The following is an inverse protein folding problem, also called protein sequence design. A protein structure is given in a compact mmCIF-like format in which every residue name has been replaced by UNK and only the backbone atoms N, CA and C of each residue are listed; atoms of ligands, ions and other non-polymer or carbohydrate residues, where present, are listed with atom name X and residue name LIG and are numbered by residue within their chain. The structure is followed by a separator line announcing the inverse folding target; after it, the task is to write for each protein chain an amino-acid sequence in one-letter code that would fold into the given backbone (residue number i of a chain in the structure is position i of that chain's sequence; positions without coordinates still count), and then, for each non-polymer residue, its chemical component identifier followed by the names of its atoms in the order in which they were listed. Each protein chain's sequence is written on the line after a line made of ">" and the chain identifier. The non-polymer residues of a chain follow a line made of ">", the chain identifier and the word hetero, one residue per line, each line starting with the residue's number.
data_IF_881463442282
#
_entry.id   IF_881463442282
#
_cell.length_a   1.000
_cell.length_b   1.000
_cell.length_c   1.000
_cell.angle_alpha   90.00
_cell.angle_beta   90.00
_cell.angle_gamma   90.00
#
_symmetry.space_group_name_H-M   'P 1'
#
loop_
_entity.id
_entity.type
_entity.pdbx_description
1 polymer ?
#
# COMPACT_ATOMS: atom_id res chain seq x y z
N UNK A 1 -0.29 29.83 -7.85
CA UNK A 1 0.32 30.31 -6.49
C UNK A 1 1.37 28.80 -6.32
N UNK A 2 2.52 28.93 -6.25
CA UNK A 2 3.94 28.07 -6.54
C UNK A 2 3.73 27.81 -4.83
N UNK A 3 3.20 26.60 -4.54
CA UNK A 3 3.65 26.06 -3.14
C UNK A 3 4.94 25.50 -3.07
N UNK A 4 5.62 26.65 -2.29
CA UNK A 4 6.77 26.11 -1.52
C UNK A 4 7.06 25.13 -1.10
N UNK A 5 7.97 24.79 -2.37
CA UNK A 5 8.32 23.04 -1.63
C UNK A 5 9.08 22.79 -0.33
N UNK A 6 8.29 23.14 0.41
CA UNK A 6 9.12 22.50 1.94
C UNK A 6 10.18 21.20 2.15
N UNK A 7 11.48 21.59 2.02
CA UNK A 7 12.71 20.48 2.16
C UNK A 7 12.04 19.84 3.27
N UNK A 8 12.23 18.36 2.40
CA UNK A 8 11.63 17.57 3.63
C UNK A 8 12.69 17.57 4.52
N UNK A 9 12.78 17.43 5.69
CA UNK A 9 13.47 17.23 6.93
C UNK A 9 13.86 15.99 6.86
N UNK A 10 14.80 15.96 7.24
CA UNK A 10 15.92 14.80 7.60
C UNK A 10 14.79 13.63 8.58
N UNK A 11 14.72 14.42 10.05
CA UNK A 11 13.28 13.30 10.29
C UNK A 11 12.17 12.70 9.67
N UNK A 12 11.61 13.67 8.66
CA UNK A 12 10.48 13.27 7.96
C UNK A 12 10.90 11.96 7.03
N UNK A 13 12.07 12.79 6.63
CA UNK A 13 12.82 11.21 5.42
C UNK A 13 13.05 9.77 6.01
N UNK A 14 13.56 9.94 7.98
CA UNK A 14 13.95 8.81 8.25
C UNK A 14 12.74 8.30 8.78
N UNK A 15 11.51 8.69 8.87
CA UNK A 15 9.88 7.97 9.15
C UNK A 15 9.72 7.53 7.97
N UNK A 16 9.87 8.24 7.08
CA UNK A 16 9.37 7.98 5.63
C UNK A 16 9.90 6.11 5.10
N UNK A 17 11.29 6.16 5.21
CA UNK A 17 11.84 5.05 5.03
C UNK A 17 11.64 4.05 5.76
N UNK A 18 11.40 3.91 7.44
CA UNK A 18 10.81 3.78 8.20
C UNK A 18 9.73 2.41 8.07
N UNK A 19 8.68 3.68 7.36
CA UNK A 19 7.32 3.29 7.64
C UNK A 19 7.03 2.32 6.20
N UNK A 20 8.49 2.30 5.53
CA UNK A 20 8.26 1.48 3.89
C UNK A 20 8.85 0.65 4.14
N UNK A 21 9.96 0.47 5.26
CA UNK A 21 10.63 -0.74 5.58
C UNK A 21 9.32 -1.87 6.10
N UNK A 22 8.39 -1.67 6.85
CA UNK A 22 7.69 -2.32 7.70
C UNK A 22 6.67 -2.78 6.51
N UNK A 23 5.93 -1.22 5.57
CA UNK A 23 5.14 -1.95 4.66
C UNK A 23 5.57 -2.67 3.45
N UNK A 24 6.85 -2.99 2.61
CA UNK A 24 7.49 -4.06 2.41
C UNK A 24 7.43 -5.24 3.06
N UNK A 25 7.52 -5.71 4.47
CA UNK A 25 7.50 -6.49 4.95
C UNK A 25 5.91 -7.31 5.52
N UNK A 26 4.89 -5.96 5.06
CA UNK A 26 3.43 -6.32 5.45
C UNK A 26 2.79 -8.28 4.31
N UNK A 27 3.22 -8.41 2.70
CA UNK A 27 2.48 -9.46 1.96
C UNK A 27 3.20 -10.93 2.69
N UNK A 28 4.81 -10.63 3.37
CA UNK A 28 5.58 -12.11 3.94
C UNK A 28 5.02 -11.97 4.87
N UNK A 29 4.99 -10.91 5.72
CA UNK A 29 3.82 -11.51 7.21
C UNK A 29 3.06 -12.01 7.10
N UNK A 30 2.00 -11.39 5.97
CA UNK A 30 0.54 -11.42 5.87
C UNK A 30 0.69 -13.24 5.75
N UNK A 31 1.13 -13.80 4.38
CA UNK A 31 1.84 -14.88 3.99
C UNK A 31 1.96 -16.29 5.23
N UNK A 32 2.95 -16.25 5.82
CA UNK A 32 3.34 -16.53 7.39
C UNK A 32 2.00 -16.72 8.14
N UNK A 33 1.17 -15.65 8.17
CA UNK A 33 0.13 -15.83 9.15
C UNK A 33 -0.88 -16.42 8.62
N UNK A 34 -1.33 -17.07 7.33
CA UNK A 34 -2.36 -17.54 6.57
C UNK A 34 -2.62 -18.89 7.18
N UNK A 35 -1.30 -19.80 7.53
CA UNK A 35 -2.07 -21.15 8.20
C UNK A 35 -2.67 -21.11 9.88
N UNK A 36 -2.16 -19.90 10.22
CA UNK A 36 -2.85 -19.57 12.26
C UNK A 36 -4.47 -18.63 11.82
N UNK A 37 -4.45 -17.65 10.65
CA UNK A 37 -5.49 -17.39 10.93
C UNK A 37 -6.24 -16.79 8.99
N UNK A 38 -7.17 -17.02 9.02
CA UNK A 38 -7.81 -17.26 7.66
C UNK A 38 -7.09 -15.09 7.06
N UNK A 39 -7.06 -15.33 5.65
CA UNK A 39 -6.54 -13.83 5.32
C UNK A 39 -8.30 -12.89 5.55
N UNK A 40 -9.32 -13.20 5.71
CA UNK A 40 -10.43 -12.30 6.27
C UNK A 40 -10.69 -11.75 7.83
N UNK A 41 -9.65 -12.90 8.91
CA UNK A 41 -9.99 -12.81 10.03
C UNK A 41 -8.73 -11.79 10.05
N UNK A 42 -7.76 -12.30 9.42
CA UNK A 42 -6.58 -11.14 9.50
C UNK A 42 -6.83 -9.75 9.04
N UNK A 43 -7.41 -9.80 8.35
CA UNK A 43 -7.99 -8.16 8.27
C UNK A 43 -9.23 -7.39 9.19
N UNK A 44 -9.67 -8.07 9.64
CA UNK A 44 -10.92 -7.41 10.90
C UNK A 44 -9.81 -6.91 12.17
N UNK A 45 -9.10 -7.81 12.37
CA UNK A 45 -8.28 -8.23 13.53
C UNK A 45 -7.22 -6.77 13.51
N UNK A 46 -6.97 -6.10 12.39
CA UNK A 46 -5.82 -5.50 11.93
C UNK A 46 -6.77 -4.06 12.46
N UNK A 47 -8.07 -3.97 11.65
CA UNK A 47 -8.65 -2.64 11.68
C UNK A 47 -9.07 -2.57 13.09
N UNK A 48 -9.30 -3.56 14.30
CA UNK A 48 -9.46 -3.32 15.86
C UNK A 48 -8.75 -3.09 16.33
N UNK A 49 -7.40 -3.39 16.49
CA UNK A 49 -5.81 -3.19 16.86
C UNK A 49 -5.69 -1.85 16.41
N UNK A 50 -5.60 -1.49 15.03
CA UNK A 50 -5.74 -0.13 14.78
C UNK A 50 -6.38 0.96 15.03
N UNK A 51 -7.76 0.58 14.83
CA UNK A 51 -8.53 1.48 16.02
C UNK A 51 -8.25 1.80 17.41
N UNK A 52 -8.59 0.74 17.83
CA UNK A 52 -8.11 0.91 19.17
C UNK A 52 -6.73 1.95 19.52
N UNK A 53 -5.38 1.52 19.07
CA UNK A 53 -4.53 2.32 19.12
C UNK A 53 -4.63 3.65 18.63
N UNK A 54 -5.45 3.82 17.34
CA UNK A 54 -6.00 5.38 16.84
C UNK A 54 -6.45 5.97 17.94
N UNK A 55 -7.70 5.23 18.99
CA UNK A 55 -8.50 6.00 19.50
C UNK A 55 -7.54 6.49 20.61
N UNK A 56 -6.54 5.33 21.45
CA UNK A 56 -6.33 5.78 22.52
C UNK A 56 -5.26 7.04 22.42
N UNK A 57 -4.37 7.09 21.00
CA UNK A 57 -3.70 8.13 20.99
C UNK A 57 -4.39 9.63 21.15
N UNK A 58 -5.43 9.70 19.54
CA UNK A 58 -6.32 10.78 19.60
C UNK A 58 -6.69 11.36 20.80
N UNK A 59 -7.16 10.15 22.03
CA UNK A 59 -7.64 10.83 23.30
C UNK A 59 -6.06 11.14 24.04
N UNK A 60 -5.27 10.89 24.17
CA UNK A 60 -3.90 11.93 24.32
C UNK A 60 -3.96 12.76 24.04
N UNK A 61 -3.56 12.98 22.41
CA UNK A 61 -4.04 14.04 21.98
C UNK A 61 -4.93 15.32 22.20
N UNK A 62 -6.01 15.04 22.65
CA UNK A 62 -7.03 16.01 22.60
C UNK A 62 -7.18 16.07 21.27
N UNK A 63 -7.68 14.84 20.47
CA UNK A 63 -7.78 15.47 19.38
C UNK A 63 -9.56 15.37 19.09
N UNK A 64 -10.53 15.49 18.57
CA UNK A 64 -12.04 15.53 18.52
C UNK A 64 -12.21 14.34 17.61
N UNK A 65 -12.60 13.56 17.80
CA UNK A 65 -13.21 12.63 17.19
C UNK A 65 -14.28 12.20 16.53
N UNK A 66 -15.39 12.96 17.08
CA UNK A 66 -16.74 13.68 16.29
C UNK A 66 -16.51 14.45 14.72
N UNK A 67 -16.73 13.50 13.73
CA UNK A 67 -16.86 14.22 12.42
C UNK A 67 -17.97 15.18 11.98
N UNK A 68 -18.18 16.67 11.67
CA UNK A 68 -19.19 16.97 11.12
C UNK A 68 -19.37 16.26 10.15
N UNK A 69 -20.85 16.63 10.18
CA UNK A 69 -22.08 16.08 9.50
C UNK A 69 -21.74 15.75 8.11
N UNK A 70 -21.00 16.85 7.50
CA UNK A 70 -20.74 16.94 6.20
C UNK A 70 -19.49 16.06 5.60
N UNK A 71 -18.79 15.15 6.81
CA UNK A 71 -17.43 14.41 6.59
C UNK A 71 -18.11 13.14 6.85
N UNK A 72 -18.85 12.79 7.26
CA UNK A 72 -19.59 11.33 7.47
C UNK A 72 -19.76 10.93 6.28
N UNK A 73 -20.16 11.01 5.22
CA UNK A 73 -20.56 10.79 3.81
C UNK A 73 -19.39 10.14 2.97
N UNK A 74 -18.17 10.92 3.24
CA UNK A 74 -17.40 10.75 2.41
C UNK A 74 -15.56 9.89 3.14
N UNK A 75 -16.01 10.15 4.33
CA UNK A 75 -15.79 8.89 5.33
C UNK A 75 -16.01 7.49 5.39
N UNK A 76 -17.27 7.73 5.71
CA UNK A 76 -18.04 6.02 5.20
C UNK A 76 -17.45 6.00 3.97
N UNK A 77 -17.31 6.26 2.80
CA UNK A 77 -16.94 5.89 1.51
C UNK A 77 -16.07 5.30 1.30
N UNK A 78 -14.90 6.11 1.99
CA UNK A 78 -13.76 6.02 2.27
C UNK A 78 -13.28 4.58 3.16
N UNK A 79 -14.10 4.60 3.96
CA UNK A 79 -13.85 3.48 4.90
C UNK A 79 -14.54 2.01 4.36
N UNK A 80 -15.57 1.98 3.35
CA UNK A 80 -16.27 0.78 2.09
C UNK A 80 -14.89 0.83 1.66
N UNK A 81 -14.78 1.64 0.46
CA UNK A 81 -13.66 1.27 -0.52
C UNK A 81 -12.31 1.10 -0.43
N UNK A 82 -11.68 1.48 1.27
CA UNK A 82 -10.79 0.25 1.46
C UNK A 82 -10.64 -0.41 2.40
N UNK A 83 -12.08 -0.84 2.89
CA UNK A 83 -11.98 -2.09 3.39
C UNK A 83 -12.10 -3.42 2.24
N UNK A 84 -12.86 -2.97 1.63
CA UNK A 84 -13.01 -3.42 0.07
C UNK A 84 -11.69 -4.08 -0.11
N UNK A 85 -10.60 -2.78 -0.55
CA UNK A 85 -9.46 -2.77 -1.09
C UNK A 85 -8.77 -4.18 -0.17
N UNK A 86 -8.60 -4.08 0.99
CA UNK A 86 -7.64 -4.84 2.34
C UNK A 86 -8.60 -6.40 1.45
N UNK A 87 -9.67 -6.74 1.69
CA UNK A 87 -10.51 -7.70 1.71
C UNK A 87 -10.01 -8.38 0.75
N UNK A 88 -9.72 -8.15 -1.10
CA UNK A 88 -9.16 -8.32 -1.72
C UNK A 88 -7.94 -8.61 -2.49
N UNK A 89 -7.12 -7.36 -1.55
CA UNK A 89 -5.28 -7.51 -1.66
C UNK A 89 -5.27 -9.05 -0.51
N UNK A 90 -5.78 -8.93 0.64
CA UNK A 90 -5.84 -10.29 1.72
C UNK A 90 -5.94 -11.84 0.78
N UNK A 91 -7.69 -11.77 0.11
CA UNK A 91 -7.71 -13.13 -0.39
C UNK A 91 -6.47 -13.25 -1.48
N UNK A 92 -6.23 -11.80 -2.21
CA UNK A 92 -4.64 -12.18 -3.83
C UNK A 92 -3.75 -12.47 -3.07
N UNK A 93 -3.08 -12.47 -1.77
CA UNK A 93 -2.23 -12.42 -1.27
C UNK A 93 -2.33 -13.97 -1.03
N UNK A 94 -3.44 -14.77 -0.22
CA UNK A 94 -3.51 -16.23 0.26
C UNK A 94 -3.55 -17.02 -0.89
N UNK A 95 -3.43 -16.23 -2.13
CA UNK A 95 -4.10 -17.36 -3.29
C UNK A 95 -2.71 -17.47 -4.31
N UNK A 96 -1.83 -16.89 -4.20
CA UNK A 96 -0.54 -16.02 -5.39
C UNK A 96 0.75 -16.12 -4.26
N UNK A 97 1.45 -16.10 -4.88
CA UNK A 97 3.07 -15.87 -4.40
C UNK A 97 3.10 -14.78 -3.99
N UNK A 98 3.79 -14.27 -2.80
CA UNK A 98 4.16 -13.35 -2.23
C UNK A 98 4.97 -12.20 -3.18
N UNK A 99 5.69 -12.65 -3.77
CA UNK A 99 7.12 -12.19 -5.56
C UNK A 99 5.55 -11.96 -6.52
N UNK A 100 4.35 -12.71 -6.36
CA UNK A 100 3.65 -11.98 -7.80
C UNK A 100 2.59 -11.23 -7.20
N UNK A 101 2.29 -11.34 -5.56
CA UNK A 101 1.41 -10.11 -5.12
C UNK A 101 2.11 -8.74 -5.32
N UNK A 102 3.66 -8.80 -4.98
CA UNK A 102 4.44 -7.66 -4.77
C UNK A 102 4.24 -6.95 -6.29
N UNK A 103 4.37 -7.59 -7.60
CA UNK A 103 4.40 -7.01 -8.56
C UNK A 103 3.58 -6.91 -9.06
N UNK A 104 2.28 -7.25 -9.11
CA UNK A 104 1.10 -6.52 -9.07
C UNK A 104 0.56 -5.25 -8.46
N UNK A 105 0.73 -5.62 -7.20
CA UNK A 105 0.30 -4.34 -6.55
C UNK A 105 1.08 -3.00 -6.89
N UNK A 106 2.63 -3.21 -7.19
CA UNK A 106 3.47 -2.35 -7.74
C UNK A 106 2.82 -1.88 -8.75
N UNK A 107 2.41 -1.97 -9.81
CA UNK A 107 1.28 -1.45 -10.86
C UNK A 107 0.60 -0.60 -10.50
N UNK A 108 0.18 -0.58 -9.17
CA UNK A 108 -0.97 0.82 -8.43
C UNK A 108 -0.34 2.32 -8.89
N UNK A 109 0.81 2.30 -8.87
CA UNK A 109 1.17 3.84 -9.48
C UNK A 109 1.09 4.56 -10.96
N UNK A 110 1.09 3.60 -11.82
CA UNK A 110 0.25 3.01 -13.18
C UNK A 110 -0.94 3.73 -13.09
N UNK A 111 -1.90 2.77 -12.27
CA UNK A 111 -3.27 3.58 -12.59
C UNK A 111 -3.48 4.76 -11.47
N UNK A 112 -2.83 4.94 -10.55
CA UNK A 112 -2.83 6.24 -9.79
C UNK A 112 -2.47 7.96 -10.94
N UNK A 113 -1.54 7.44 -11.37
CA UNK A 113 -1.32 8.33 -12.88
C UNK A 113 -2.31 8.11 -13.54
N UNK A 114 -2.76 7.21 -14.29
CA UNK A 114 -3.92 7.59 -15.33
C UNK A 114 -4.95 8.37 -15.20
N UNK A 115 -5.59 7.42 -14.15
CA UNK A 115 -7.07 8.05 -13.57
C UNK A 115 -6.51 9.16 -13.14
N UNK A 116 -5.77 9.89 -12.42
CA UNK A 116 -5.28 11.35 -11.60
C UNK A 116 -5.86 12.01 -12.98
N UNK A 117 -4.86 12.09 -13.95
CA UNK A 117 -5.04 13.08 -15.44
C UNK A 117 -6.41 12.57 -15.68
N UNK A 118 -7.40 11.56 -15.81
CA UNK A 118 -8.72 12.22 -15.95
C UNK A 118 -9.51 12.55 -15.09
N UNK A 119 -9.29 12.32 -13.64
CA UNK A 119 -10.27 12.73 -12.69
C UNK A 119 -9.55 14.41 -11.76
N UNK A 120 -8.43 14.46 -12.04
CA UNK A 120 -8.00 15.89 -11.18
C UNK A 120 -7.70 16.99 -12.16
N UNK A 121 -8.17 17.77 -12.65
CA UNK A 121 -7.72 19.05 -13.89
C UNK A 121 -6.48 19.73 -13.52
N UNK A 122 -6.09 19.47 -13.05
CA UNK A 122 -4.79 20.04 -12.45
C UNK A 122 -3.55 18.88 -12.04
N UNK A 123 -3.67 18.16 -12.92
CA UNK A 123 -2.75 16.96 -12.45
C UNK A 123 -2.01 16.79 -13.92
N UNK A 124 -1.37 17.62 -14.17
CA UNK A 124 -0.55 17.76 -15.85
C UNK A 124 0.39 15.91 -15.75
N UNK A 125 -0.50 15.23 -16.83
CA UNK A 125 0.28 14.17 -17.65
C UNK A 125 1.92 14.49 -17.64
N UNK A 126 3.06 14.63 -17.14
CA UNK A 126 4.10 14.87 -17.67
C UNK A 126 4.74 13.47 -17.99
N UNK A 127 5.42 13.45 -19.24
CA UNK A 127 6.47 12.39 -19.93
C UNK A 127 7.13 12.33 -18.79
N UNK A 128 8.04 12.97 -17.80
CA UNK A 128 8.93 12.65 -16.55
C UNK A 128 7.89 11.77 -15.80
N UNK A 129 6.75 11.90 -15.11
CA UNK A 129 5.91 10.95 -14.42
C UNK A 129 5.98 9.64 -15.09
N UNK A 130 5.83 9.26 -15.69
CA UNK A 130 5.69 8.23 -17.05
C UNK A 130 6.84 7.54 -17.11
N UNK A 131 8.16 8.06 -17.23
CA UNK A 131 9.28 7.57 -17.58
C UNK A 131 9.79 7.15 -16.37
N UNK A 132 9.58 7.96 -15.09
CA UNK A 132 10.03 7.22 -14.18
C UNK A 132 9.39 6.28 -13.50
N UNK A 133 8.16 6.39 -13.75
CA UNK A 133 7.32 5.20 -13.42
C UNK A 133 7.38 3.64 -13.83
N UNK A 134 8.29 3.88 -15.05
CA UNK A 134 8.34 2.94 -16.14
C UNK A 134 9.48 2.09 -15.47
N UNK A 135 10.68 3.70 -15.45
CA UNK A 135 11.52 2.69 -14.61
C UNK A 135 11.64 1.70 -13.92
N UNK A 136 10.74 2.56 -13.01
CA UNK A 136 10.15 1.94 -11.14
C UNK A 136 9.99 0.46 -11.87
N UNK A 137 8.98 0.32 -12.66
CA UNK A 137 7.89 -0.87 -12.79
C UNK A 137 9.01 -2.21 -13.33
N UNK A 138 9.75 -1.29 -14.53
CA UNK A 138 11.12 -2.61 -15.11
C UNK A 138 12.04 -2.83 -14.65
N UNK A 139 12.25 -1.89 -13.64
CA UNK A 139 13.10 -2.38 -11.81
C UNK A 139 12.45 -3.64 -11.21
N UNK A 140 11.21 -3.95 -10.91
CA UNK A 140 10.33 -4.89 -10.19
C UNK A 140 10.48 -5.96 -11.29
N UNK A 141 10.23 -5.80 -12.09
CA UNK A 141 10.02 -6.97 -13.34
C UNK A 141 11.63 -7.86 -13.34
N UNK A 142 12.31 -7.08 -13.51
CA UNK A 142 14.15 -7.78 -13.45
C UNK A 142 14.43 -8.25 -12.21
N UNK A 143 14.42 -7.85 -11.12
CA UNK A 143 14.28 -8.44 -9.72
C UNK A 143 13.19 -9.96 -9.04
N UNK A 144 11.96 -9.60 -10.14
CA UNK A 144 11.09 -11.16 -10.68
C UNK A 144 11.78 -12.04 -11.39
N UNK A 145 11.99 -11.60 -12.37
CA UNK A 145 13.20 -12.67 -13.30
C UNK A 145 13.68 -13.23 -12.46
N UNK A 146 14.62 -12.92 -11.81
CA UNK A 146 15.80 -13.34 -11.25
C UNK A 146 15.41 -14.63 -10.18
N UNK A 147 14.28 -13.77 -9.61
CA UNK A 147 13.67 -14.55 -8.11
C UNK A 147 13.34 -16.11 -8.81
N UNK A 148 12.40 -15.63 -10.13
CA UNK A 148 11.60 -16.98 -11.06
C UNK A 148 12.92 -17.90 -11.11
N UNK A 149 14.06 -17.76 -11.70
CA UNK A 149 15.18 -17.90 -13.00
C UNK A 149 15.59 -19.38 -11.14
N UNK A 150 15.99 -18.16 -10.15
CA UNK A 150 16.53 -19.45 -9.26
C UNK A 150 15.78 -20.17 -8.70
N UNK A 151 14.60 -20.11 -8.40
CA UNK A 151 13.35 -20.93 -8.06
C UNK A 151 13.27 -22.02 -9.03
N UNK A 152 13.52 -22.03 -10.43
CA UNK A 152 13.19 -23.26 -11.21
C UNK A 152 14.77 -23.84 -11.58
N UNK A 153 15.91 -23.27 -11.20
CA UNK A 153 17.01 -24.18 -10.89
C UNK A 153 17.28 -24.85 -9.56
N UNK A 154 16.46 -24.75 -8.50
CA UNK A 154 16.18 -25.34 -7.36
C UNK A 154 15.71 -26.60 -7.16
N UNK A 155 14.47 -26.26 -8.66
CA UNK A 155 13.88 -27.60 -8.79
C UNK A 155 14.15 -28.73 -10.18
N UNK A 156 15.59 -27.86 -10.23
CA UNK A 156 15.59 -29.20 -11.63
C UNK A 156 16.98 -29.53 -10.95
N UNK A 157 17.41 -29.54 -9.68
CA UNK A 157 18.27 -30.52 -9.41
C UNK A 157 18.10 -31.27 -7.99
N UNK A 158 16.62 -31.35 -7.74
CA UNK A 158 16.09 -32.56 -7.13
C UNK A 158 15.29 -33.63 -7.94
#
# INVERSE_FOLDING_TARGET
>A
MQKERKNLSFRSASLDLFLSFLWGGHPTALKIAIPYAPPIRQGWMRFVVSGIVIFFWARYKKISLYPTRKEIKPLVQLGILFSVQLLFLNIGISKTSVSSSVILNSTYPIWVITLGHFFIKEDNFTLLKLFGVSIAYLGIIVTYFDSCLLYTSDAADE
#
